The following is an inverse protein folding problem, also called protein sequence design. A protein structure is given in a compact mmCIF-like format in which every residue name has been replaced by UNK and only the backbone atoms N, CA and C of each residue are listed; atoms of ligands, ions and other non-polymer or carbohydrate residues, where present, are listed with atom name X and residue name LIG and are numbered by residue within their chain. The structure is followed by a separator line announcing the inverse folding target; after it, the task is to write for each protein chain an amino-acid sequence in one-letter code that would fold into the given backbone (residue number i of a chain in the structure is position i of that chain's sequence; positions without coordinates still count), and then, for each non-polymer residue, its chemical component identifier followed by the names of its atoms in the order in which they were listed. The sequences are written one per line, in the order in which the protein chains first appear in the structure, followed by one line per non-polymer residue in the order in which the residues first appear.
data_IF_169460105214
#
_entry.id   IF_169460105214
#
_cell.length_a   1.000
_cell.length_b   1.000
_cell.length_c   1.000
_cell.angle_alpha   90.00
_cell.angle_beta   90.00
_cell.angle_gamma   90.00
#
_symmetry.space_group_name_H-M   'P 1'
#
loop_
_entity.id
_entity.type
_entity.pdbx_description
1 polymer ?
#
# COMPACT_ATOMS: atom_id res chain seq x y z
N UNK A 1 25.56 6.47 -1.56
CA UNK A 1 24.48 7.02 -1.46
C UNK A 1 23.54 6.05 -2.66
N UNK A 2 22.65 5.04 -2.31
CA UNK A 2 22.15 4.45 -3.26
C UNK A 2 20.91 5.32 -3.25
N UNK A 3 20.61 6.05 -4.56
CA UNK A 3 19.83 7.48 -4.42
C UNK A 3 18.40 6.98 -4.00
N UNK A 4 18.07 8.36 -3.18
CA UNK A 4 16.36 8.05 -2.89
C UNK A 4 15.84 7.39 -4.44
N UNK A 5 16.21 7.85 -5.58
CA UNK A 5 15.60 7.23 -6.84
C UNK A 5 15.27 6.25 -6.62
N UNK A 6 16.31 4.92 -6.71
CA UNK A 6 16.15 3.75 -6.65
C UNK A 6 14.74 3.22 -5.87
N UNK A 7 14.87 3.60 -4.62
CA UNK A 7 13.70 3.27 -4.14
C UNK A 7 11.99 3.78 -4.56
N UNK A 8 12.24 5.30 -4.94
CA UNK A 8 11.34 5.87 -5.70
C UNK A 8 10.84 5.27 -6.92
N UNK A 9 11.65 4.59 -8.13
CA UNK A 9 11.36 3.82 -9.01
C UNK A 9 10.73 2.46 -8.66
N UNK A 10 11.37 1.70 -7.58
CA UNK A 10 10.57 1.07 -6.99
C UNK A 10 9.16 0.80 -6.41
N UNK A 11 8.98 2.11 -5.71
CA UNK A 11 7.46 2.28 -4.97
C UNK A 11 6.58 2.83 -6.25
N UNK A 12 6.97 3.14 -7.24
CA UNK A 12 6.01 3.96 -8.04
C UNK A 12 5.68 3.05 -9.29
N UNK A 13 6.71 2.28 -9.55
CA UNK A 13 6.55 0.94 -10.51
C UNK A 13 6.03 -0.32 -9.97
N UNK A 14 5.88 -0.42 -8.58
CA UNK A 14 5.30 -1.98 -8.58
C UNK A 14 3.82 -2.16 -8.46
N UNK A 15 2.87 -3.02 -8.80
CA UNK A 15 1.85 -3.15 -8.72
C UNK A 15 1.40 -4.12 -7.88
N UNK A 16 2.45 -4.99 -7.06
CA UNK A 16 2.32 -5.51 -5.96
C UNK A 16 1.33 -4.63 -4.56
N UNK A 17 0.81 -5.35 -4.44
CA UNK A 17 0.22 -4.66 -3.02
C UNK A 17 0.95 -4.56 -2.07
N UNK A 18 0.96 -3.19 -1.05
CA UNK A 18 1.48 -3.51 0.11
C UNK A 18 1.57 -4.25 1.37
N UNK A 19 2.43 -5.20 1.61
CA UNK A 19 2.24 -5.89 3.11
C UNK A 19 2.35 -4.37 4.20
N UNK A 20 1.08 -4.71 4.77
CA UNK A 20 1.21 -3.32 5.76
C UNK A 20 0.93 -4.14 7.04
N UNK A 21 1.96 -3.59 8.04
CA UNK A 21 1.69 -4.51 9.43
C UNK A 21 1.10 -3.62 10.29
N UNK A 22 0.02 -3.79 11.27
CA UNK A 22 -0.30 -3.09 12.50
C UNK A 22 -0.35 -3.57 13.30
N UNK A 23 -1.08 -3.40 14.83
CA UNK A 23 -1.23 -3.91 15.76
C UNK A 23 -2.77 -3.93 15.93
N UNK A 24 -3.10 -4.99 16.46
CA UNK A 24 -4.71 -5.35 16.20
C UNK A 24 -4.75 -4.83 17.94
N UNK A 25 -6.22 -4.73 18.25
CA UNK A 25 -6.78 -4.08 19.67
C UNK A 25 -6.27 -5.30 20.72
N UNK A 26 -5.79 -6.56 20.33
CA UNK A 26 -5.22 -7.65 21.10
C UNK A 26 -4.28 -7.69 21.17
N UNK A 27 -3.53 -6.49 21.08
CA UNK A 27 -1.96 -6.71 20.93
C UNK A 27 -1.18 -7.89 19.82
N UNK A 28 -2.01 -8.57 18.40
CA UNK A 28 -1.57 -9.28 17.86
C UNK A 28 -0.78 -8.51 16.83
N UNK A 29 0.44 -8.33 16.38
CA UNK A 29 0.66 -8.13 14.91
C UNK A 29 -0.28 -8.36 13.91
N UNK A 30 -0.91 -7.51 13.23
CA UNK A 30 -1.83 -8.32 11.72
C UNK A 30 -0.93 -7.73 10.71
N UNK A 31 -1.07 -8.32 9.59
CA UNK A 31 -0.83 -8.01 8.33
C UNK A 31 -1.69 -8.19 7.03
N UNK A 32 -1.78 -7.09 6.58
CA UNK A 32 -2.95 -6.62 5.57
C UNK A 32 -2.22 -6.51 4.20
N UNK A 33 -2.91 -7.07 3.20
CA UNK A 33 -2.78 -5.98 1.91
C UNK A 33 -3.33 -5.54 0.83
N UNK A 34 -2.74 -4.50 0.86
CA UNK A 34 -3.76 -3.36 0.59
C UNK A 34 -2.99 -2.34 -1.25
N UNK A 35 -3.97 -2.35 -1.94
CA UNK A 35 -2.94 -1.24 -2.74
C UNK A 35 -2.18 0.14 -2.53
N UNK A 36 -1.31 0.47 -3.15
CA UNK A 36 -1.05 1.61 -2.43
C UNK A 36 -0.49 2.48 -3.34
N UNK A 37 -0.09 3.92 -3.50
CA UNK A 37 0.42 4.95 -4.18
C UNK A 37 1.41 5.50 -3.32
N UNK A 38 2.24 5.90 -3.83
CA UNK A 38 3.35 6.77 -3.23
C UNK A 38 3.33 8.05 -3.92
N UNK A 39 3.29 9.13 -2.80
CA UNK A 39 3.19 10.81 -3.43
C UNK A 39 3.58 11.50 -2.37
N UNK A 40 4.38 12.30 -2.78
CA UNK A 40 5.15 13.73 -1.45
C UNK A 40 5.71 12.86 -0.28
N UNK A 41 6.54 11.65 -0.89
CA UNK A 41 7.58 11.00 0.45
C UNK A 41 6.03 10.54 1.33
N UNK A 42 5.08 10.43 0.88
CA UNK A 42 4.22 9.37 1.48
C UNK A 42 3.74 8.41 1.02
N UNK A 43 3.15 7.16 1.87
CA UNK A 43 2.42 5.81 1.17
C UNK A 43 0.89 6.09 1.90
N UNK A 44 0.11 5.99 0.62
CA UNK A 44 -1.17 6.07 0.70
C UNK A 44 -1.83 5.20 0.51
N UNK A 45 -2.66 4.17 1.17
CA UNK A 45 -4.21 3.38 0.42
C UNK A 45 -4.87 3.92 0.42
N UNK A 46 -6.04 3.29 -0.08
CA UNK A 46 -7.49 3.40 0.66
C UNK A 46 -8.45 2.68 1.25
N UNK A 47 -9.53 2.24 1.81
CA UNK A 47 -10.35 1.63 2.24
C UNK A 47 -11.21 2.13 2.56
N UNK A 48 -12.27 1.14 3.15
CA UNK A 48 -14.02 1.52 3.56
C UNK A 48 -13.52 1.59 5.07
N UNK A 49 -14.39 2.75 5.38
CA UNK A 49 -13.97 3.31 6.86
C UNK A 49 -14.59 1.79 8.18
N UNK A 50 -15.29 1.15 8.04
CA UNK A 50 -15.39 -0.27 8.71
C UNK A 50 -14.16 -0.99 8.73
N UNK A 51 -13.41 -0.70 8.24
CA UNK A 51 -12.02 -1.89 7.78
C UNK A 51 -11.42 -2.11 9.24
N UNK A 52 -10.99 -3.55 9.47
CA UNK A 52 -10.26 -3.63 11.09
C UNK A 52 -9.06 -2.58 10.96
N UNK A 53 -8.70 -2.95 9.57
CA UNK A 53 -7.31 -2.33 9.70
C UNK A 53 -6.98 -0.80 10.16
N UNK A 54 -8.28 0.26 9.62
CA UNK A 54 -8.68 1.73 10.34
C UNK A 54 -8.98 2.06 11.54
N UNK A 55 -9.42 0.65 12.24
CA UNK A 55 -9.90 0.80 13.59
C UNK A 55 -8.64 0.90 14.18
N UNK A 56 -7.79 -0.03 14.39
CA UNK A 56 -6.25 -0.69 14.51
C UNK A 56 -5.18 0.48 14.62
N UNK A 57 -5.34 0.99 13.18
CA UNK A 57 -4.30 2.34 13.17
C UNK A 57 -4.61 3.92 13.88
N UNK A 58 -5.74 3.76 14.08
CA UNK A 58 -6.76 4.56 14.42
C UNK A 58 -6.23 4.65 16.24
N UNK A 59 -6.46 3.48 16.80
CA UNK A 59 -5.63 2.95 17.92
C UNK A 59 -4.13 3.42 18.17
N UNK A 60 -3.40 2.73 17.67
CA UNK A 60 -1.74 2.62 17.46
C UNK A 60 -1.53 3.06 15.81
N UNK A 61 -1.09 4.13 15.48
CA UNK A 61 -0.66 4.23 14.20
C UNK A 61 0.71 4.10 13.68
N UNK A 62 1.20 3.27 14.87
CA UNK A 62 2.59 2.46 14.61
C UNK A 62 2.21 1.39 13.49
N UNK A 63 3.21 1.27 12.55
CA UNK A 63 3.02 0.57 11.14
C UNK A 63 3.93 0.32 10.78
N UNK A 64 4.44 -1.40 10.29
CA UNK A 64 5.67 -1.91 9.05
C UNK A 64 5.08 -1.69 8.13
N UNK A 65 6.03 -1.82 6.88
CA UNK A 65 5.38 -2.02 5.64
C UNK A 65 6.66 -3.07 5.12
N UNK A 66 6.09 -3.71 3.91
CA UNK A 66 6.70 -3.90 2.76
C UNK A 66 5.96 -3.81 1.19
N UNK A 67 7.14 -4.04 0.25
CA UNK A 67 6.59 -3.59 -0.81
C UNK A 67 7.85 -4.39 -1.59
N UNK A 68 7.43 -5.64 -1.71
CA UNK A 68 8.42 -6.57 -2.57
C UNK A 68 7.66 -7.51 -3.75
N UNK A 69 8.92 -7.55 -4.89
CA UNK A 69 8.49 -8.26 -5.79
C UNK A 69 8.77 -9.87 -5.44
N UNK A 70 7.46 -11.01 -5.98
CA UNK A 70 7.71 -12.38 -5.96
C UNK A 70 8.56 -12.84 -6.97
N UNK A 71 9.14 -12.40 -7.56
CA UNK A 71 9.97 -12.81 -8.70
C UNK A 71 11.10 -13.08 -8.09
N UNK A 72 12.02 -14.61 -8.17
CA UNK A 72 13.53 -14.80 -8.24
C UNK A 72 14.36 -13.92 -9.26
N UNK A 73 15.39 -12.96 -8.46
CA UNK A 73 16.05 -13.05 -6.81
C UNK A 73 15.41 -11.51 -6.52
N UNK A 74 14.69 -11.93 -5.17
CA UNK A 74 13.66 -11.06 -4.50
C UNK A 74 14.57 -10.36 -4.16
N UNK A 75 13.41 -8.99 -4.18
CA UNK A 75 14.13 -7.89 -3.89
C UNK A 75 12.86 -7.19 -3.37
N UNK A 76 13.22 -6.03 -2.33
CA UNK A 76 12.34 -4.97 -2.27
C UNK A 76 12.39 -3.56 -1.31
N UNK A 77 11.53 -3.14 -0.49
CA UNK A 77 11.52 -1.62 -0.47
C UNK A 77 10.65 -2.42 1.01
N UNK A 78 11.23 -2.19 2.34
CA UNK A 78 10.94 -2.32 3.80
C UNK A 78 10.94 -0.65 4.40
N UNK A 79 9.80 -0.87 5.21
CA UNK A 79 10.33 0.63 6.12
C UNK A 79 9.19 0.39 7.32
N UNK A 80 9.48 1.49 7.87
CA UNK A 80 7.92 1.48 9.33
C UNK A 80 7.84 3.15 9.58
N UNK A 81 6.23 3.43 10.28
CA UNK A 81 5.95 4.90 10.10
C UNK A 81 5.30 5.10 11.33
N UNK A 82 4.17 6.05 10.77
CA UNK A 82 3.08 6.43 11.42
C UNK A 82 2.09 6.65 10.09
N UNK A 83 0.80 6.02 10.80
CA UNK A 83 -0.44 6.05 9.88
C UNK A 83 -1.49 7.13 10.18
N UNK A 84 -2.02 7.62 9.78
CA UNK A 84 -3.12 8.49 9.97
C UNK A 84 -4.32 8.46 8.77
N UNK A 85 -5.68 8.22 9.49
CA UNK A 85 -6.73 7.95 8.58
C UNK A 85 -7.28 9.58 8.50
N UNK A 86 -7.27 9.64 6.53
CA UNK A 86 -7.82 11.14 6.43
C UNK A 86 -9.14 10.61 5.74
N UNK A 87 -10.09 11.14 6.23
CA UNK A 87 -11.39 10.82 5.85
C UNK A 87 -11.93 11.46 4.58
N UNK A 88 -11.38 12.69 4.31
CA UNK A 88 -11.46 13.79 3.32
C UNK A 88 -11.18 12.99 1.66
N UNK A 89 -9.46 12.04 2.12
CA UNK A 89 -8.55 11.56 0.71
C UNK A 89 -9.43 10.68 0.40
N UNK A 90 -10.21 9.94 0.85
CA UNK A 90 -10.33 8.93 0.63
C UNK A 90 -11.15 8.48 -0.78
N UNK A 91 -11.52 9.16 -1.87
CA UNK A 91 -12.16 9.68 -2.73
C UNK A 91 -11.27 9.37 -3.69
N UNK A 92 -10.35 10.53 -3.68
CA UNK A 92 -9.06 10.78 -4.47
C UNK A 92 -8.16 10.23 -4.73
N UNK A 93 -7.83 9.52 -3.39
CA UNK A 93 -6.89 8.14 -3.27
C UNK A 93 -7.43 7.06 -4.03
N UNK A 94 -8.26 6.94 -4.04
CA UNK A 94 -9.09 5.67 -4.39
C UNK A 94 -9.01 5.48 -5.81
N UNK A 95 -9.18 6.51 -5.97
CA UNK A 95 -9.18 7.28 -7.95
C UNK A 95 -8.05 6.57 -8.14
N UNK A 96 -6.57 7.28 -7.78
CA UNK A 96 -5.32 7.39 -8.40
C UNK A 96 -4.74 5.61 -8.17
N UNK A 97 -5.04 4.76 -7.02
CA UNK A 97 -5.10 3.51 -7.01
C UNK A 97 -6.01 2.57 -8.10
N UNK A 98 -7.12 2.78 -8.38
CA UNK A 98 -8.24 2.76 -9.58
C UNK A 98 -7.37 2.78 -11.31
N UNK A 99 -6.31 3.74 -11.02
CA UNK A 99 -5.80 3.95 -12.18
C UNK A 99 -4.37 3.06 -11.82
N UNK A 100 -3.89 3.31 -11.17
CA UNK A 100 -3.01 2.77 -11.12
C UNK A 100 -2.82 0.90 -11.36
N UNK A 101 -4.15 0.15 -10.75
CA UNK A 101 -4.31 -1.25 -10.62
C UNK A 101 -4.66 -1.89 -11.88
N UNK A 102 -6.07 -1.18 -12.42
CA UNK A 102 -7.03 -1.74 -12.98
C UNK A 102 -6.88 -1.00 -14.43
N UNK A 103 -5.90 -0.12 -14.65
CA UNK A 103 -5.75 0.50 -16.66
C UNK A 103 -4.73 -0.57 -17.05
N UNK A 104 -4.52 -1.03 -17.98
CA UNK A 104 -3.61 -1.21 -18.99
C UNK A 104 -4.44 -3.02 -19.70
N UNK A 105 -3.52 -3.77 -20.41
CA UNK A 105 -3.66 -5.00 -21.25
C UNK A 105 -4.29 -5.49 -20.57
N UNK A 106 -4.36 -5.91 -19.33
CA UNK A 106 -5.34 -7.30 -18.74
C UNK A 106 -6.76 -6.46 -18.46
N UNK A 107 -7.07 -5.86 -18.73
CA UNK A 107 -8.44 -5.45 -18.91
C UNK A 107 -9.86 -6.49 -19.00
N UNK A 108 -9.89 -7.09 -17.64
CA UNK A 108 -10.85 -8.25 -17.90
C UNK A 108 -12.28 -7.53 -17.50
N UNK A 109 -13.39 -8.65 -18.27
CA UNK A 109 -14.98 -8.41 -17.49
C UNK A 109 -14.81 -8.02 -15.80
N UNK A 110 -13.98 -8.76 -15.08
CA UNK A 110 -14.14 -8.70 -13.94
C UNK A 110 -13.49 -7.47 -13.50
N UNK A 111 -12.72 -7.10 -14.41
CA UNK A 111 -11.75 -5.58 -13.31
C UNK A 111 -12.98 -4.46 -13.40
N UNK A 112 -13.40 -4.90 -15.01
CA UNK A 112 -14.62 -3.65 -15.24
C UNK A 112 -15.98 -3.69 -14.14
N UNK A 113 -16.00 -4.67 -13.54
CA UNK A 113 -16.90 -4.99 -12.65
C UNK A 113 -16.74 -4.32 -11.22
N UNK A 114 -15.36 -4.47 -10.80
CA UNK A 114 -14.80 -3.76 -9.77
C UNK A 114 -14.95 -2.44 -10.16
N UNK A 115 -14.36 -1.88 -10.87
CA UNK A 115 -13.98 -0.67 -11.67
C UNK A 115 -15.49 0.01 -10.95
N UNK A 116 -16.13 -0.31 -11.44
CA UNK A 116 -17.72 0.03 -11.36
C UNK A 116 -18.27 0.23 -9.98
N UNK A 117 -18.16 -0.83 -9.43
CA UNK A 117 -18.50 -1.49 -7.47
C UNK A 117 -17.67 0.05 -7.12
N UNK A 118 -16.58 -0.13 -6.60
CA UNK A 118 -15.17 1.26 -6.03
C UNK A 118 -15.67 2.28 -6.36
N UNK A 119 -16.30 2.59 -7.95
CA UNK A 119 -16.97 4.35 -8.42
C UNK A 119 -18.66 4.68 -7.92
N UNK A 120 -19.11 3.22 -7.54
CA UNK A 120 -20.13 3.66 -6.42
C UNK A 120 -20.29 4.76 -5.54
N UNK A 121 -21.59 5.65 -5.65
CA UNK A 121 -21.24 6.19 -4.48
C UNK A 121 -21.71 5.99 -3.07
N UNK A 122 -22.16 4.60 -3.46
CA UNK A 122 -22.19 4.05 -1.69
C UNK A 122 -20.97 3.65 -1.33
N UNK A 123 -19.81 3.37 -2.19
CA UNK A 123 -18.73 3.01 -1.83
C UNK A 123 -17.63 3.99 -1.63
N UNK A 124 -17.73 4.87 -2.61
CA UNK A 124 -17.07 6.55 -2.31
C UNK A 124 -17.44 7.03 -0.71
N UNK A 125 -18.81 7.30 -0.70
CA UNK A 125 -18.63 8.27 0.81
C UNK A 125 -18.12 7.27 1.84
N UNK A 126 -17.64 6.07 1.59
CA UNK A 126 -17.65 5.54 2.91
C UNK A 126 -15.75 5.57 2.95
N UNK A 127 -15.11 5.75 1.45
CA UNK A 127 -13.99 5.46 1.70
C UNK A 127 -12.72 6.44 2.16
N UNK A 128 -11.77 5.89 3.26
CA UNK A 128 -10.86 6.83 3.97
C UNK A 128 -9.41 6.40 3.09
N UNK A 129 -8.48 7.06 3.50
CA UNK A 129 -7.50 7.38 3.30
C UNK A 129 -6.58 7.09 4.44
N UNK A 130 -5.61 5.89 4.38
CA UNK A 130 -4.25 5.35 5.16
C UNK A 130 -3.20 6.59 4.38
N UNK A 131 -2.62 7.53 5.45
CA UNK A 131 -1.54 8.42 5.27
C UNK A 131 -0.72 7.72 6.37
N UNK A 132 0.15 7.64 5.93
CA UNK A 132 1.53 6.12 5.98
C UNK A 132 2.80 7.29 5.73
N UNK A 133 3.14 8.16 6.99
CA UNK A 133 4.72 9.02 6.87
C UNK A 133 5.94 8.02 7.17
N UNK A 134 6.36 7.71 6.34
CA UNK A 134 7.70 6.43 7.21
C UNK A 134 8.64 7.19 7.65
N UNK A 135 9.13 6.80 8.80
CA UNK A 135 10.10 7.12 9.74
C UNK A 135 11.78 6.64 9.09
N UNK A 136 11.36 5.56 8.56
CA UNK A 136 12.46 5.16 7.83
C UNK A 136 12.27 3.99 6.43
N UNK A 137 12.78 3.93 5.81
CA UNK A 137 12.90 3.02 4.50
C UNK A 137 14.26 2.23 3.93
N UNK A 138 14.45 0.74 3.77
CA UNK A 138 15.34 -0.01 3.47
C UNK A 138 14.45 -0.69 2.23
N UNK A 139 15.97 -0.55 1.20
CA UNK A 139 16.37 -1.53 -0.09
C UNK A 139 16.94 -2.66 0.86
N UNK A 140 16.45 -3.49 -0.01
CA UNK A 140 17.04 -5.02 0.08
C UNK A 140 16.56 -5.48 -1.00
N UNK A 141 18.04 -6.70 -1.45
CA UNK A 141 18.57 -7.45 -2.04
C UNK A 141 18.65 -8.69 -1.67
N UNK A 142 18.13 -9.70 -2.04
CA UNK A 142 18.71 -10.94 -1.93
C UNK A 142 19.93 -11.31 -3.08
N UNK A 143 20.15 -11.03 -4.27
CA UNK A 143 20.76 -11.59 -5.55
C UNK A 143 22.12 -12.12 -4.97
N UNK A 144 22.96 -11.40 -4.26
CA UNK A 144 23.67 -12.00 -3.42
C UNK A 144 24.20 -13.56 -2.87
N UNK A 145 22.52 -13.41 -2.62
CA UNK A 145 22.95 -14.53 -1.00
C UNK A 145 21.77 -16.05 -2.34
N UNK A 146 21.40 -15.32 -3.16
CA UNK A 146 20.91 -16.08 -4.19
C UNK A 146 21.36 -17.42 -5.45
N UNK A 147 22.38 -16.27 -5.78
CA UNK A 147 22.87 -16.54 -7.12
C UNK A 147 24.39 -16.96 -6.64
N UNK A 148 25.00 -16.33 -6.14
CA UNK A 148 26.41 -16.90 -5.23
C UNK A 148 26.47 -18.19 -4.63
N UNK A 149 25.53 -18.79 -4.37
CA UNK A 149 25.74 -20.32 -3.99
C UNK A 149 26.61 -21.39 -4.70
#
# INVERSE_FOLDING_TARGET
MVSGDMIMECLTNSKIPIRLACMSISDWPIVVSLWYTYLNEKVYCATQNTAKVVKYLRKNPKCGFEIAGDSFPYRGVRGYGKASIVENKGEEILRMLIQKYLTGKETTISSLKLYKLLLSKEHLQNEVAIEIIPAAMFKWNYKKRMIDI
#
